data_IF_773712817409
#
_entry.id   IF_773712817409
#
_cell.length_a   1.000
_cell.length_b   1.000
_cell.length_c   1.000
_cell.angle_alpha   90.00
_cell.angle_beta   90.00
_cell.angle_gamma   90.00
#
_symmetry.space_group_name_H-M   'P 1'
#
loop_
_entity.id
_entity.type
_entity.pdbx_description
1 polymer ?
#
# COMPACT_ATOMS: atom_id res chain seq x y z
N UNK A 1 7.67 34.42 -12.54
CA UNK A 1 7.50 34.67 -13.64
C UNK A 1 7.32 35.70 -14.35
N UNK A 2 7.52 36.47 -15.64
CA UNK A 2 8.03 37.19 -16.78
C UNK A 2 6.96 37.70 -17.49
N UNK A 3 6.41 38.76 -17.81
CA UNK A 3 5.71 38.65 -19.01
C UNK A 3 5.91 38.35 -20.35
N UNK A 4 7.26 38.17 -20.32
CA UNK A 4 7.77 37.34 -21.85
C UNK A 4 8.03 35.97 -21.52
N UNK A 5 7.60 35.49 -20.56
CA UNK A 5 7.30 33.80 -20.58
C UNK A 5 6.07 33.30 -21.01
N UNK A 6 4.94 34.34 -20.81
CA UNK A 6 3.78 34.39 -20.75
C UNK A 6 3.46 34.66 -22.64
N UNK A 7 4.18 35.35 -23.06
CA UNK A 7 4.05 36.04 -24.51
C UNK A 7 4.37 34.47 -25.57
N UNK A 8 5.47 34.09 -25.19
CA UNK A 8 6.39 33.24 -25.44
C UNK A 8 5.23 31.07 -25.43
N UNK A 9 4.86 31.51 -24.48
CA UNK A 9 3.64 30.24 -24.42
C UNK A 9 2.78 30.35 -25.32
N UNK A 10 2.21 31.48 -24.85
CA UNK A 10 0.95 31.71 -25.78
C UNK A 10 1.50 31.67 -27.47
N UNK A 11 2.38 31.98 -27.53
CA UNK A 11 2.83 32.28 -28.99
C UNK A 11 3.01 30.76 -29.69
N UNK A 12 3.64 29.90 -29.03
CA UNK A 12 3.54 28.27 -29.02
C UNK A 12 2.30 28.12 -29.22
N UNK A 13 1.49 28.40 -28.00
CA UNK A 13 0.04 27.58 -28.43
C UNK A 13 -1.28 27.85 -29.97
N UNK A 14 -0.91 29.45 -29.87
CA UNK A 14 -1.44 29.42 -31.20
C UNK A 14 -0.90 29.11 -32.64
N UNK A 15 0.43 28.68 -32.28
CA UNK A 15 0.99 27.76 -33.91
C UNK A 15 -0.08 26.44 -34.07
N UNK A 16 -0.70 25.65 -33.34
CA UNK A 16 -0.75 24.50 -33.04
C UNK A 16 -1.76 24.22 -32.49
N UNK A 17 -3.42 25.17 -32.77
CA UNK A 17 -4.71 25.18 -32.87
C UNK A 17 -5.07 24.95 -34.24
N UNK A 18 -4.20 24.07 -35.36
CA UNK A 18 -4.74 24.09 -36.59
C UNK A 18 -4.68 22.47 -37.13
N UNK A 19 -5.40 21.47 -36.32
CA UNK A 19 -6.01 19.99 -36.66
C UNK A 19 -4.54 18.67 -36.16
N UNK A 20 -5.28 17.67 -35.82
CA UNK A 20 -4.24 16.76 -35.12
C UNK A 20 -4.04 16.20 -33.67
N UNK A 21 -4.36 14.56 -33.32
CA UNK A 21 -3.75 14.40 -32.48
C UNK A 21 -2.22 14.41 -31.85
N UNK A 22 -1.66 14.64 -33.25
CA UNK A 22 0.21 14.70 -32.81
C UNK A 22 0.33 16.36 -32.52
N UNK A 23 -0.26 17.24 -32.43
CA UNK A 23 -0.43 18.42 -32.66
C UNK A 23 -0.78 18.81 -30.78
N UNK A 24 -1.99 17.85 -30.58
CA UNK A 24 -2.24 18.21 -29.14
C UNK A 24 -0.65 17.44 -28.07
N UNK A 25 -0.62 16.47 -28.59
CA UNK A 25 0.97 16.24 -27.75
C UNK A 25 2.09 17.35 -27.92
N UNK A 26 2.29 18.01 -28.83
CA UNK A 26 3.57 18.84 -28.93
C UNK A 26 2.96 19.99 -27.78
N UNK A 27 1.26 21.12 -27.77
CA UNK A 27 0.92 21.05 -26.54
C UNK A 27 1.05 20.87 -25.47
N UNK A 28 0.93 19.54 -25.21
CA UNK A 28 0.77 18.99 -23.93
C UNK A 28 2.56 19.11 -23.07
N UNK A 29 3.53 18.70 -24.77
CA UNK A 29 4.59 18.79 -24.09
C UNK A 29 5.05 19.82 -23.74
N UNK A 30 4.53 21.35 -23.63
CA UNK A 30 5.02 22.18 -22.94
C UNK A 30 4.74 22.32 -21.61
N UNK A 31 3.48 21.19 -21.05
CA UNK A 31 3.82 21.24 -19.56
C UNK A 31 4.93 20.78 -19.48
N UNK A 32 5.87 19.38 -19.83
CA UNK A 32 6.76 18.34 -19.62
C UNK A 32 8.23 19.76 -19.72
N UNK A 33 8.36 20.78 -20.68
CA UNK A 33 9.27 21.15 -21.03
C UNK A 33 9.12 21.97 -19.57
N UNK A 34 8.63 22.48 -19.30
CA UNK A 34 8.44 23.72 -18.05
C UNK A 34 8.15 23.01 -16.69
N UNK A 35 8.55 21.61 -16.49
CA UNK A 35 8.10 20.96 -15.58
C UNK A 35 9.74 21.01 -14.76
N UNK A 36 10.10 21.36 -13.48
CA UNK A 36 10.86 21.27 -12.51
C UNK A 36 11.26 20.21 -12.76
N UNK A 37 13.05 20.03 -12.75
CA UNK A 37 13.95 19.34 -13.13
C UNK A 37 13.82 17.97 -11.85
N UNK A 38 13.88 18.22 -11.05
CA UNK A 38 13.19 17.46 -9.73
C UNK A 38 12.02 16.39 -10.13
N UNK A 39 11.11 16.89 -10.61
CA UNK A 39 9.46 16.73 -11.01
C UNK A 39 9.52 15.54 -12.45
N UNK A 40 10.85 16.15 -13.25
CA UNK A 40 10.62 14.54 -14.55
C UNK A 40 10.88 13.40 -14.51
N UNK A 41 11.70 12.87 -13.35
CA UNK A 41 11.81 11.30 -13.27
C UNK A 41 10.54 11.13 -12.55
N UNK A 42 10.07 11.97 -11.82
CA UNK A 42 8.61 11.43 -10.83
C UNK A 42 7.43 11.17 -11.94
N UNK A 43 7.65 12.04 -12.64
CA UNK A 43 6.77 11.88 -13.81
C UNK A 43 6.74 11.41 -14.83
N UNK A 44 7.90 11.21 -15.46
CA UNK A 44 8.28 10.00 -16.40
C UNK A 44 8.29 8.71 -16.04
N UNK A 45 8.01 8.48 -14.60
CA UNK A 45 7.59 6.91 -14.28
C UNK A 45 6.66 6.65 -13.97
N UNK A 46 5.57 7.62 -14.42
CA UNK A 46 4.05 7.24 -14.23
C UNK A 46 3.95 6.47 -15.78
N UNK A 47 4.76 6.14 -16.74
CA UNK A 47 4.19 5.22 -17.93
C UNK A 47 4.56 4.16 -17.18
N UNK A 48 4.97 3.53 -16.00
CA UNK A 48 4.33 2.20 -15.26
C UNK A 48 3.34 1.68 -15.40
N UNK A 49 2.47 2.66 -15.12
CA UNK A 49 1.05 2.24 -14.70
C UNK A 49 0.36 2.22 -16.30
N UNK A 50 -0.59 1.40 -15.97
CA UNK A 50 -1.86 1.04 -17.00
C UNK A 50 -2.53 2.27 -17.45
N UNK A 51 -3.22 2.08 -18.48
CA UNK A 51 -4.18 3.47 -19.03
C UNK A 51 -5.37 2.92 -18.20
N UNK A 52 -5.94 4.50 -17.81
CA UNK A 52 -7.01 4.33 -16.86
C UNK A 52 -6.65 3.73 -15.32
N UNK A 53 -5.56 3.05 -14.93
CA UNK A 53 -5.16 2.33 -14.05
C UNK A 53 -5.65 3.23 -12.55
N UNK A 54 -5.84 2.98 -11.63
CA UNK A 54 -6.13 3.82 -9.99
C UNK A 54 -4.60 3.46 -9.39
N UNK A 55 -4.12 3.91 -9.39
CA UNK A 55 -2.49 4.17 -8.56
C UNK A 55 -3.11 4.25 -7.41
N UNK A 56 -2.44 3.61 -6.45
CA UNK A 56 -2.29 3.77 -5.08
C UNK A 56 -0.88 5.04 -4.58
N UNK A 57 -1.36 5.91 -3.87
CA UNK A 57 -0.36 7.20 -3.46
C UNK A 57 0.60 6.76 -2.79
N UNK A 58 0.98 5.33 -2.16
CA UNK A 58 1.66 5.09 -1.00
C UNK A 58 2.87 4.32 -2.20
N UNK A 59 2.43 3.70 -3.16
CA UNK A 59 2.84 2.37 -4.07
C UNK A 59 3.78 3.50 -4.60
N UNK A 60 3.31 4.78 -5.27
CA UNK A 60 3.85 5.76 -6.33
C UNK A 60 5.10 6.51 -5.50
N UNK A 61 4.73 6.85 -4.27
CA UNK A 61 6.00 7.12 -3.07
C UNK A 61 7.19 6.22 -2.73
N UNK A 62 6.79 4.63 -2.62
CA UNK A 62 7.47 3.71 -2.35
C UNK A 62 8.63 3.81 -3.90
N UNK A 63 7.81 3.65 -5.18
CA UNK A 63 8.83 3.64 -6.56
C UNK A 63 9.63 4.96 -6.61
N UNK A 64 9.20 5.92 -6.13
CA UNK A 64 9.75 7.24 -6.61
C UNK A 64 11.54 7.36 -5.32
N UNK A 65 11.09 6.57 -3.96
CA UNK A 65 12.09 6.44 -3.13
C UNK A 65 12.90 4.91 -3.63
N UNK A 66 12.78 4.20 -4.38
CA UNK A 66 13.55 3.28 -4.37
C UNK A 66 14.37 3.22 -5.44
N UNK A 67 13.68 4.00 -6.80
CA UNK A 67 14.40 4.44 -7.98
C UNK A 67 15.49 5.70 -7.37
N UNK A 68 15.38 6.12 -6.25
CA UNK A 68 16.38 7.42 -5.56
C UNK A 68 15.84 8.37 -6.70
N UNK A 69 14.87 9.19 -7.04
CA UNK A 69 14.42 10.43 -7.79
C UNK A 69 14.51 11.43 -7.11
N UNK A 70 13.32 11.36 -4.86
CA UNK A 70 13.79 11.78 -3.83
C UNK A 70 14.81 12.36 -3.66
N UNK A 71 15.51 13.48 -4.03
CA UNK A 71 16.76 13.97 -3.35
C UNK A 71 16.94 14.45 -2.01
N UNK A 72 16.61 14.04 -0.92
CA UNK A 72 16.65 13.80 0.23
C UNK A 72 17.33 13.50 1.77
N UNK A 73 17.86 13.57 2.60
CA UNK A 73 17.93 13.28 3.87
C UNK A 73 17.17 11.92 3.68
N UNK A 74 17.66 10.79 4.45
CA UNK A 74 16.26 9.73 4.72
C UNK A 74 14.70 10.09 5.28
N UNK A 75 15.43 11.03 6.27
CA UNK A 75 13.87 11.29 7.28
C UNK A 75 12.99 12.31 6.74
N UNK A 76 13.29 12.97 5.31
CA UNK A 76 12.36 13.82 4.56
C UNK A 76 11.65 13.28 3.36
N UNK A 77 11.98 12.15 3.41
CA UNK A 77 11.81 11.27 1.86
C UNK A 77 10.48 11.45 1.36
N UNK A 78 9.31 11.45 2.45
CA UNK A 78 7.90 10.85 2.58
C UNK A 78 7.13 12.50 2.04
N UNK A 79 7.93 13.16 2.82
CA UNK A 79 7.72 14.96 2.62
C UNK A 79 7.54 15.69 1.15
N UNK A 80 8.85 15.31 1.24
CA UNK A 80 9.31 15.51 -0.44
C UNK A 80 8.55 15.00 -1.64
N UNK A 81 7.96 14.01 -1.46
CA UNK A 81 6.83 12.84 -2.28
C UNK A 81 5.77 13.71 -2.07
N UNK A 82 5.34 13.93 -0.84
CA UNK A 82 3.77 14.70 -1.06
C UNK A 82 4.03 15.86 -1.57
N UNK A 83 4.72 16.76 -1.65
CA UNK A 83 5.19 18.01 -2.01
C UNK A 83 5.41 17.74 -3.91
N UNK A 84 6.44 16.59 -4.06
CA UNK A 84 6.12 16.58 -5.77
C UNK A 84 5.00 16.04 -6.05
N UNK A 85 4.33 15.39 -5.78
CA UNK A 85 2.35 14.91 -5.97
C UNK A 85 1.50 15.80 -6.14
N UNK A 86 1.83 16.93 -5.40
CA UNK A 86 0.71 18.17 -5.20
C UNK A 86 1.30 18.72 -6.22
N UNK A 87 2.33 19.33 -6.59
CA UNK A 87 2.59 20.30 -7.85
C UNK A 87 2.22 19.50 -8.77
N UNK A 88 2.21 18.19 -9.17
CA UNK A 88 1.95 17.42 -10.21
C UNK A 88 0.42 17.24 -10.54
N UNK A 89 -0.19 17.49 -9.21
CA UNK A 89 -1.84 17.65 -9.25
C UNK A 89 -2.24 18.62 -9.68
N UNK A 90 -1.33 20.14 -8.93
CA UNK A 90 -1.46 21.61 -9.31
C UNK A 90 -1.23 21.75 -11.23
N UNK A 91 -0.37 21.08 -11.57
CA UNK A 91 0.01 21.03 -13.12
C UNK A 91 -0.93 20.32 -13.67
N UNK A 92 -2.25 19.51 -13.19
CA UNK A 92 -3.17 18.95 -13.69
C UNK A 92 -2.40 17.62 -14.28
N UNK A 93 -1.21 17.28 -14.30
CA UNK A 93 -0.61 15.81 -14.94
C UNK A 93 -1.29 14.78 -14.22
N UNK A 94 -1.27 15.31 -12.90
CA UNK A 94 -2.12 13.65 -12.08
C UNK A 94 -3.23 14.13 -11.61
N UNK A 95 -4.17 13.13 -11.55
CA UNK A 95 -5.80 13.45 -11.37
C UNK A 95 -6.09 12.50 -9.84
N UNK A 96 -6.85 13.54 -8.71
CA UNK A 96 -6.94 12.53 -7.39
C UNK A 96 -8.43 12.15 -7.51
N UNK A 97 -8.65 10.68 -7.13
CA UNK A 97 -9.50 9.78 -6.84
C UNK A 97 -10.54 10.16 -6.06
N UNK A 98 -9.62 9.28 -4.96
CA UNK A 98 -10.23 9.19 -3.51
C UNK A 98 -9.07 9.55 -3.17
N UNK A 99 -9.51 10.19 -1.78
CA UNK A 99 -8.86 10.97 -0.36
C UNK A 99 -9.32 10.21 0.77
N UNK A 100 -8.13 10.29 1.50
CA UNK A 100 -8.11 9.72 2.87
C UNK A 100 -8.66 11.06 3.93
N UNK A 101 -9.54 10.09 5.15
CA UNK A 101 -10.33 10.81 6.00
C UNK A 101 -9.33 11.94 5.89
N UNK A 102 -8.02 12.59 6.34
CA UNK A 102 -7.29 13.29 6.82
C UNK A 102 -7.01 14.51 5.50
N UNK A 103 -7.94 14.29 4.58
CA UNK A 103 -7.88 14.91 2.93
C UNK A 103 -6.41 14.91 2.10
N UNK A 104 -5.45 14.37 1.96
CA UNK A 104 -4.51 13.67 1.79
C UNK A 104 -5.00 12.79 0.90
N UNK A 105 -4.53 12.66 -0.42
CA UNK A 105 -4.90 11.68 -1.61
C UNK A 105 -4.60 10.32 -1.26
N UNK A 106 -5.38 9.64 -1.86
CA UNK A 106 -5.16 7.89 -1.40
C UNK A 106 -4.81 7.59 -2.41
N UNK A 107 -5.63 7.59 -3.39
CA UNK A 107 -5.45 6.94 -4.83
C UNK A 107 -5.37 8.35 -5.89
N UNK A 108 -4.61 8.12 -7.12
CA UNK A 108 -5.00 8.84 -8.29
C UNK A 108 -4.71 8.24 -9.54
N UNK A 109 -4.82 8.85 -10.50
CA UNK A 109 -5.13 8.59 -11.78
C UNK A 109 -4.51 9.52 -12.88
N UNK A 110 -3.99 9.14 -14.27
CA UNK A 110 -3.51 9.97 -15.00
C UNK A 110 -4.55 9.59 -16.16
N UNK A 111 -4.71 10.94 -16.77
CA UNK A 111 -5.42 10.96 -18.27
C UNK A 111 -4.46 10.32 -19.41
N UNK A 112 -5.33 9.94 -20.07
CA UNK A 112 -4.90 8.99 -21.32
C UNK A 112 -3.67 9.90 -21.83
N UNK A 113 -4.05 11.18 -22.75
CA UNK A 113 -3.30 11.60 -23.31
C UNK A 113 -2.18 12.05 -22.68
N UNK A 114 -1.98 12.64 -21.09
CA UNK A 114 -1.25 12.95 -20.18
C UNK A 114 0.06 11.88 -20.41
N UNK A 115 -0.89 10.34 -20.32
CA UNK A 115 0.08 9.46 -20.46
C UNK A 115 0.70 9.15 -21.34
N UNK A 116 0.50 9.26 -22.49
CA UNK A 116 0.83 9.09 -23.96
C UNK A 116 1.93 9.94 -24.21
N UNK A 117 2.38 11.17 -23.59
CA UNK A 117 2.88 12.36 -23.90
C UNK A 117 4.25 11.49 -22.14
N UNK A 118 3.76 11.29 -21.84
CA UNK A 118 5.01 10.64 -20.45
C UNK A 118 5.61 9.93 -21.05
N UNK A 119 4.98 8.67 -21.62
CA UNK A 119 5.41 7.40 -22.74
C UNK A 119 6.02 7.90 -23.72
N UNK A 120 6.31 8.94 -24.72
CA UNK A 120 6.68 9.51 -25.80
C UNK A 120 8.45 10.75 -25.16
N UNK A 121 8.30 11.15 -23.92
CA UNK A 121 9.52 12.44 -23.55
C UNK A 121 10.32 11.12 -22.56
N UNK A 122 9.81 10.01 -22.25
CA UNK A 122 10.32 8.97 -21.64
C UNK A 122 11.15 8.20 -22.49
N UNK A 123 10.80 8.10 -23.66
CA UNK A 123 11.05 7.46 -25.00
C UNK A 123 12.59 8.00 -25.70
N UNK A 124 12.24 9.07 -25.52
CA UNK A 124 12.93 10.32 -25.80
C UNK A 124 14.30 10.50 -25.18
N UNK A 125 14.24 10.77 -23.34
CA UNK A 125 14.80 11.20 -22.83
C UNK A 125 15.70 9.67 -22.61
N UNK A 126 15.46 8.37 -22.85
CA UNK A 126 15.97 7.52 -22.82
C UNK A 126 15.66 6.87 -21.06
N UNK A 127 14.63 7.00 -21.10
CA UNK A 127 14.10 6.90 -19.59
C UNK A 127 13.37 5.59 -19.63
N UNK A 128 12.75 5.21 -20.18
CA UNK A 128 11.75 4.21 -20.10
C UNK A 128 11.38 3.47 -21.72
N UNK A 129 10.93 2.48 -21.72
CA UNK A 129 10.81 1.55 -23.02
C UNK A 129 9.82 1.16 -22.67
N UNK A 130 8.08 1.41 -23.06
CA UNK A 130 7.09 0.43 -22.95
C UNK A 130 6.31 -0.49 -24.50
N UNK A 131 6.70 -1.45 -23.68
CA UNK A 131 6.24 -2.64 -25.04
C UNK A 131 4.79 -2.23 -25.32
N UNK A 132 4.77 -2.00 -26.21
CA UNK A 132 3.44 -1.83 -26.47
C UNK A 132 2.30 -3.02 -27.39
N UNK A 133 3.62 -3.79 -28.20
CA UNK A 133 2.85 -5.19 -28.67
C UNK A 133 4.38 -5.74 -29.10
N UNK A 134 3.89 -7.26 -29.99
CA UNK A 134 4.90 -7.46 -30.73
C UNK A 134 5.70 -6.77 -31.88
N UNK A 135 4.60 -6.52 -32.50
CA UNK A 135 5.21 -5.86 -33.94
C UNK A 135 6.15 -4.80 -33.65
N UNK A 136 5.61 -3.64 -32.67
CA UNK A 136 6.40 -2.73 -32.90
C UNK A 136 8.21 -2.35 -31.82
N UNK A 137 8.03 -3.85 -31.22
CA UNK A 137 9.52 -4.28 -30.60
C UNK A 137 11.02 -4.08 -31.45
N UNK A 138 11.60 -3.07 -31.03
CA UNK A 138 12.94 -2.63 -31.83
C UNK A 138 13.91 -2.55 -30.23
N UNK A 139 14.26 -3.77 -30.82
CA UNK A 139 16.19 -4.19 -29.87
C UNK A 139 16.67 -3.23 -29.78
N UNK A 140 17.15 -2.39 -30.79
CA UNK A 140 17.92 -1.72 -30.68
C UNK A 140 18.15 -0.56 -29.67
N UNK A 141 16.91 0.16 -29.91
CA UNK A 141 16.13 1.01 -29.16
C UNK A 141 16.32 0.63 -27.92
N UNK A 142 15.16 -0.41 -27.36
CA UNK A 142 15.46 -1.06 -25.93
C UNK A 142 16.70 -1.08 -25.64
N UNK A 143 17.63 -1.42 -26.30
CA UNK A 143 18.62 -1.74 -25.65
C UNK A 143 19.86 -0.16 -24.65
N UNK A 144 19.49 0.69 -25.51
CA UNK A 144 19.99 2.26 -25.15
C UNK A 144 19.07 2.77 -23.63
N UNK A 145 17.96 2.07 -23.10
CA UNK A 145 17.03 2.51 -22.55
C UNK A 145 17.18 2.09 -20.78
N UNK A 146 17.10 3.24 -20.25
CA UNK A 146 17.60 2.78 -18.54
C UNK A 146 16.88 1.65 -18.25
N UNK A 147 15.54 1.91 -18.70
CA UNK A 147 14.23 0.96 -17.85
C UNK A 147 13.49 0.73 -18.57
N UNK A 148 12.59 -0.75 -18.36
CA UNK A 148 11.58 -1.28 -19.28
C UNK A 148 10.35 -1.64 -18.51
N UNK A 149 9.32 -1.52 -19.42
CA UNK A 149 7.95 -1.79 -18.80
C UNK A 149 7.23 -2.87 -19.61
N UNK A 150 6.76 -3.89 -19.29
CA UNK A 150 6.20 -4.93 -19.94
C UNK A 150 4.75 -4.90 -19.11
N UNK A 151 3.90 -4.61 -20.34
CA UNK A 151 2.41 -4.99 -19.76
C UNK A 151 2.12 -6.54 -19.98
N UNK A 152 1.13 -7.02 -19.35
CA UNK A 152 0.13 -8.03 -18.92
C UNK A 152 -0.15 -8.84 -20.53
N UNK A 153 -0.95 -7.77 -20.97
CA UNK A 153 -1.18 -8.70 -22.22
C UNK A 153 -0.71 -8.55 -23.59
N UNK A 154 0.98 -8.51 -23.18
CA UNK A 154 1.94 -8.63 -24.39
C UNK A 154 2.43 -10.12 -24.44
N UNK A 155 2.32 -10.20 -23.43
CA UNK A 155 2.80 -11.72 -22.73
C UNK A 155 2.05 -13.38 -23.06
N UNK A 156 1.45 -13.07 -23.30
CA UNK A 156 0.11 -14.08 -24.15
C UNK A 156 0.81 -14.85 -25.38
N UNK A 157 1.41 -13.89 -25.90
CA UNK A 157 2.30 -14.21 -27.22
C UNK A 157 3.44 -15.01 -27.39
N UNK A 158 3.26 -16.06 -27.75
CA UNK A 158 4.39 -17.03 -27.76
C UNK A 158 5.84 -16.63 -28.51
N UNK A 159 5.37 -16.13 -29.20
CA UNK A 159 7.01 -15.32 -30.28
C UNK A 159 7.79 -14.19 -29.57
N UNK A 160 7.67 -14.02 -28.31
CA UNK A 160 8.61 -13.17 -27.60
C UNK A 160 9.45 -13.96 -26.40
N UNK A 161 9.12 -14.81 -26.26
CA UNK A 161 10.43 -15.69 -25.83
C UNK A 161 12.02 -15.62 -26.64
N UNK A 162 12.04 -15.98 -27.71
CA UNK A 162 13.31 -15.56 -28.14
C UNK A 162 13.81 -13.95 -28.78
N UNK A 163 13.02 -13.29 -28.26
CA UNK A 163 13.17 -11.59 -28.39
C UNK A 163 13.81 -11.26 -26.87
N UNK A 164 13.52 -12.23 -25.82
CA UNK A 164 13.21 -11.85 -24.37
C UNK A 164 15.11 -11.96 -23.83
N UNK A 165 16.16 -12.58 -24.72
CA UNK A 165 17.08 -13.23 -24.24
C UNK A 165 17.97 -11.82 -25.12
N UNK A 166 17.53 -11.07 -25.80
CA UNK A 166 17.99 -9.51 -26.08
C UNK A 166 18.03 -8.57 -25.05
N UNK A 167 16.80 -8.53 -24.60
CA UNK A 167 16.41 -8.16 -23.33
C UNK A 167 17.25 -8.08 -22.08
N UNK A 168 17.56 -9.18 -21.95
CA UNK A 168 18.74 -10.10 -21.00
C UNK A 168 20.16 -9.74 -20.96
N UNK A 169 20.70 -9.51 -22.39
CA UNK A 169 22.00 -9.11 -22.18
C UNK A 169 22.16 -7.82 -22.30
N UNK A 170 21.24 -6.93 -21.82
CA UNK A 170 21.28 -5.13 -21.83
C UNK A 170 22.40 -4.86 -20.26
N UNK A 171 23.21 -4.47 -20.47
CA UNK A 171 24.56 -4.11 -19.58
C UNK A 171 23.84 -2.68 -18.38
N UNK A 172 23.26 -2.24 -19.34
CA UNK A 172 22.86 -0.73 -18.76
C UNK A 172 21.62 -0.52 -17.97
N UNK A 173 20.87 -1.32 -17.79
CA UNK A 173 19.46 -2.03 -17.20
C UNK A 173 19.47 -0.83 -15.84
N UNK A 174 18.54 -0.24 -15.22
CA UNK A 174 18.71 0.07 -13.56
C UNK A 174 17.37 -0.02 -13.06
N UNK A 175 16.49 -0.66 -14.29
CA UNK A 175 14.96 -0.81 -13.38
C UNK A 175 14.18 -0.98 -14.39
N UNK A 176 13.67 -2.81 -14.42
CA UNK A 176 12.61 -3.67 -15.18
C UNK A 176 11.62 -3.99 -14.05
N UNK A 177 10.33 -2.86 -14.74
CA UNK A 177 9.32 -3.86 -14.14
C UNK A 177 8.58 -4.62 -15.25
N UNK A 178 8.03 -6.17 -14.83
CA UNK A 178 7.90 -6.76 -15.50
C UNK A 178 6.08 -6.88 -14.89
N UNK A 179 5.10 -6.39 -15.35
CA UNK A 179 3.44 -6.51 -15.12
C UNK A 179 3.14 -7.78 -16.10
N UNK A 180 3.37 -8.97 -15.60
CA UNK A 180 2.37 -10.15 -16.05
C UNK A 180 3.20 -11.59 -15.78
N UNK A 181 2.37 -12.61 -16.29
CA UNK A 181 2.62 -13.71 -16.03
C UNK A 181 3.46 -14.92 -17.43
N UNK A 182 4.67 -15.53 -16.80
CA UNK A 182 4.77 -16.49 -18.58
C UNK A 182 5.75 -16.35 -18.91
N UNK A 183 6.48 -15.14 -18.34
CA UNK A 183 8.28 -15.16 -19.32
C UNK A 183 9.60 -15.34 -18.44
N UNK A 184 10.19 -16.68 -19.11
CA UNK A 184 11.31 -17.18 -18.51
C UNK A 184 12.31 -15.70 -19.06
N UNK A 185 12.82 -15.15 -17.27
CA UNK A 185 13.64 -14.29 -17.58
C UNK A 185 14.83 -14.60 -16.64
N UNK A 186 15.91 -14.41 -17.52
CA UNK A 186 17.44 -14.20 -17.23
C UNK A 186 17.68 -13.04 -16.80
N UNK A 187 18.17 -12.66 -15.09
CA UNK A 187 18.41 -11.35 -15.14
C UNK A 187 20.28 -11.44 -15.02
N UNK A 188 20.52 -10.78 -16.13
CA UNK A 188 21.91 -10.71 -16.20
C UNK A 188 22.63 -9.53 -15.36
N UNK A 189 21.63 -7.87 -15.50
CA UNK A 189 22.21 -6.86 -14.80
C UNK A 189 22.52 -6.40 -13.71
N UNK A 190 23.43 -6.72 -13.26
CA UNK A 190 23.88 -6.53 -11.79
C UNK A 190 22.99 -4.96 -11.48
N UNK A 191 22.85 -4.06 -12.08
CA UNK A 191 22.49 -2.45 -11.76
C UNK A 191 20.81 -2.35 -11.53
N UNK A 192 20.16 -3.76 -11.70
CA UNK A 192 18.67 -3.49 -11.18
C UNK A 192 18.33 -3.34 -10.70
N UNK A 193 17.16 -2.13 -9.87
CA UNK A 193 16.69 -1.68 -8.24
C UNK A 193 15.03 -2.07 -8.33
N UNK A 194 14.56 -2.16 -9.77
CA UNK A 194 12.83 -2.51 -9.00
C UNK A 194 12.95 -3.75 -10.06
N UNK A 195 12.03 -4.87 -9.86
CA UNK A 195 11.95 -6.06 -10.25
C UNK A 195 10.41 -7.02 -9.52
N UNK A 196 9.53 -6.53 -10.85
CA UNK A 196 8.14 -7.15 -10.40
C UNK A 196 7.60 -8.23 -11.03
N UNK A 197 7.58 -9.47 -10.71
CA UNK A 197 7.66 -10.46 -11.44
C UNK A 197 6.71 -11.54 -10.79
N UNK A 198 5.90 -11.94 -11.67
CA UNK A 198 4.56 -13.11 -10.88
C UNK A 198 5.02 -14.79 -11.39
N UNK A 199 6.54 -14.40 -12.20
CA UNK A 199 7.13 -16.39 -12.34
C UNK A 199 7.44 -17.08 -11.53
N UNK A 200 7.02 -18.35 -11.21
CA UNK A 200 6.74 -19.22 -10.43
C UNK A 200 8.13 -20.11 -10.64
N UNK A 201 9.11 -20.01 -11.39
CA UNK A 201 10.38 -20.88 -12.35
C UNK A 201 11.41 -20.80 -11.07
N UNK A 202 11.73 -21.97 -10.75
CA UNK A 202 13.02 -22.26 -9.55
C UNK A 202 14.27 -21.71 -10.24
N UNK A 203 14.33 -21.75 -11.94
CA UNK A 203 15.86 -21.95 -12.53
C UNK A 203 15.85 -20.04 -12.02
N UNK A 204 15.13 -19.13 -12.21
CA UNK A 204 15.26 -17.85 -12.04
C UNK A 204 15.25 -17.57 -10.10
N UNK A 205 15.16 -18.27 -9.04
CA UNK A 205 15.65 -18.17 -8.27
C UNK A 205 16.91 -18.12 -7.58
N UNK A 206 17.67 -18.81 -8.91
CA UNK A 206 19.28 -18.63 -8.65
C UNK A 206 19.92 -17.17 -8.99
N UNK A 207 19.42 -17.05 -10.20
CA UNK A 207 19.93 -16.02 -11.04
C UNK A 207 19.30 -14.28 -9.69
N UNK A 208 18.03 -14.64 -9.12
CA UNK A 208 17.62 -13.40 -8.45
C UNK A 208 18.70 -12.99 -7.51
N UNK A 209 19.42 -13.78 -6.88
CA UNK A 209 20.82 -13.75 -5.55
C UNK A 209 21.41 -13.56 -6.01
N UNK A 210 21.44 -12.84 -7.46
CA UNK A 210 22.70 -11.98 -8.07
C UNK A 210 22.47 -10.72 -8.06
N UNK A 211 21.13 -10.00 -8.14
CA UNK A 211 20.66 -9.03 -7.95
C UNK A 211 21.03 -7.86 -7.03
N UNK A 212 22.28 -7.92 -6.66
CA UNK A 212 22.14 -7.16 -5.06
C UNK A 212 22.67 -5.39 -4.84
N UNK A 213 21.96 -5.05 -6.00
CA UNK A 213 21.48 -3.51 -6.35
C UNK A 213 20.12 -3.62 -6.14
N UNK A 214 19.35 -4.36 -6.08
CA UNK A 214 17.71 -4.39 -6.76
C UNK A 214 17.47 -4.05 -4.59
N UNK A 215 16.51 -2.87 -4.75
CA UNK A 215 15.81 -2.94 -3.70
C UNK A 215 14.30 -2.86 -3.16
N UNK A 216 13.70 -3.26 -4.35
CA UNK A 216 12.09 -3.65 -4.54
C UNK A 216 12.19 -4.51 -5.33
N UNK A 217 11.78 -5.84 -4.62
CA UNK A 217 11.43 -6.86 -5.50
C UNK A 217 9.84 -7.88 -4.86
N UNK A 218 9.32 -8.07 -6.37
CA UNK A 218 7.73 -8.26 -6.48
C UNK A 218 8.13 -10.04 -6.79
N UNK A 219 7.99 -10.73 -6.19
CA UNK A 219 7.65 -12.57 -6.55
C UNK A 219 7.18 -13.54 -6.19
N UNK A 220 6.39 -14.78 -6.71
CA UNK A 220 5.45 -15.72 -6.25
C UNK A 220 6.68 -16.63 -5.10
N UNK A 221 7.77 -17.06 -5.64
CA UNK A 221 8.30 -17.59 -4.70
C UNK A 221 9.46 -17.45 -4.27
N UNK A 222 10.33 -17.03 -3.06
CA UNK A 222 11.23 -16.47 -2.24
C UNK A 222 12.62 -17.63 -2.41
N UNK A 223 13.46 -17.40 -2.64
CA UNK A 223 14.74 -18.18 -2.62
C UNK A 223 15.12 -18.26 -1.46
N UNK A 224 15.37 -19.16 -0.79
CA UNK A 224 15.85 -19.58 0.40
C UNK A 224 17.55 -18.72 0.84
N UNK A 225 18.04 -18.27 -0.13
CA UNK A 225 19.25 -17.21 0.11
C UNK A 225 18.85 -15.61 0.07
N UNK A 226 17.21 -15.22 -0.24
CA UNK A 226 16.70 -14.28 -0.17
C UNK A 226 18.03 -12.55 0.51
N UNK A 227 18.72 -13.39 1.75
CA UNK A 227 19.42 -12.36 2.42
C UNK A 227 20.31 -11.93 1.51
N UNK A 228 20.83 -12.67 0.66
CA UNK A 228 22.16 -12.04 -0.18
C UNK A 228 22.24 -10.83 -0.90
N UNK A 229 20.27 -10.87 -1.46
CA UNK A 229 20.35 -9.39 -1.64
C UNK A 229 20.24 -7.98 -0.24
N UNK A 230 21.58 -7.47 -0.21
CA UNK A 230 21.34 -6.86 1.08
C UNK A 230 21.14 -5.40 0.76
N UNK A 231 20.83 -4.79 -0.28
CA UNK A 231 20.60 -4.04 -0.88
C UNK A 231 18.58 -3.44 -0.44
N UNK A 232 17.77 -5.26 -0.56
CA UNK A 232 16.73 -5.11 -0.85
C UNK A 232 15.97 -4.23 0.27
N UNK A 233 14.82 -3.48 -0.25
CA UNK A 233 14.20 -2.49 1.37
C UNK A 233 12.80 -2.82 0.90
N UNK A 234 12.20 -3.35 -0.03
CA UNK A 234 10.61 -3.52 -0.27
C UNK A 234 10.70 -5.61 -0.86
N UNK A 235 9.82 -6.11 -0.20
CA UNK A 235 9.24 -7.54 -0.50
C UNK A 235 8.09 -7.31 -0.95
N UNK A 236 7.70 -7.69 -1.84
CA UNK A 236 6.01 -8.08 -2.31
C UNK A 236 5.97 -9.61 -2.44
N UNK A 237 5.76 -10.53 -2.46
CA UNK A 237 5.08 -11.56 -2.43
C UNK A 237 3.58 -11.71 -3.09
N UNK A 238 4.06 -12.34 -4.25
CA UNK A 238 2.96 -12.19 -5.33
C UNK A 238 1.58 -13.46 -5.35
N UNK A 239 1.76 -14.03 -4.12
CA UNK A 239 1.11 -15.55 -4.26
C UNK A 239 -0.20 -15.59 -3.62
N UNK A 240 -1.52 -16.10 -4.29
CA UNK A 240 -2.49 -15.92 -3.51
C UNK A 240 -3.50 -17.32 -3.73
N UNK A 241 -2.49 -18.38 -3.70
CA UNK A 241 -2.74 -19.48 -4.09
C UNK A 241 -2.17 -20.51 -2.68
N UNK A 242 -1.01 -20.60 -2.29
CA UNK A 242 -0.32 -21.36 -1.71
C UNK A 242 0.03 -20.52 -0.61
N UNK A 243 -0.26 -21.28 0.61
CA UNK A 243 0.67 -21.07 1.89
C UNK A 243 2.47 -20.72 1.71
N UNK A 244 2.82 -19.52 2.08
CA UNK A 244 4.10 -19.34 1.89
C UNK A 244 4.82 -19.66 2.80
N UNK A 245 6.00 -20.13 3.64
CA UNK A 245 6.96 -20.28 4.40
C UNK A 245 8.06 -19.71 4.11
N UNK A 246 7.76 -18.71 5.11
CA UNK A 246 9.72 -17.43 4.60
C UNK A 246 11.13 -18.07 4.49
N UNK A 247 11.90 -18.19 4.15
CA UNK A 247 12.96 -18.37 4.83
C UNK A 247 13.90 -17.90 5.63
N UNK A 248 13.99 -18.77 6.53
CA UNK A 248 15.00 -17.96 8.01
C UNK A 248 15.62 -16.76 7.86
N UNK A 249 16.03 -16.87 6.69
CA UNK A 249 17.15 -15.83 5.92
C UNK A 249 16.64 -13.99 6.20
N UNK A 250 15.09 -14.22 5.90
CA UNK A 250 14.39 -12.77 6.07
C UNK A 250 15.07 -12.03 7.37
N UNK A 251 15.33 -12.84 8.14
CA UNK A 251 15.79 -12.28 9.65
C UNK A 251 17.04 -11.68 9.67
N UNK A 252 17.83 -11.83 8.27
CA UNK A 252 19.32 -10.95 8.29
C UNK A 252 19.21 -10.49 7.24
N UNK A 253 17.88 -9.16 6.81
CA UNK A 253 18.20 -8.37 5.74
C UNK A 253 17.98 -7.34 6.33
N UNK A 254 18.70 -6.14 6.89
CA UNK A 254 18.78 -5.09 7.64
C UNK A 254 18.40 -3.56 7.24
N UNK A 255 18.49 -4.21 5.78
CA UNK A 255 17.86 -2.51 4.79
C UNK A 255 16.25 -2.93 4.54
N UNK A 256 15.17 -3.85 4.93
CA UNK A 256 14.48 -4.30 4.68
C UNK A 256 13.57 -3.02 5.50
N UNK A 257 12.41 -2.41 5.06
CA UNK A 257 11.65 -1.42 5.19
C UNK A 257 10.26 -2.25 5.23
N UNK A 258 10.01 -2.90 3.90
CA UNK A 258 8.50 -3.46 3.72
C UNK A 258 8.61 -4.68 3.30
N UNK A 259 7.84 -5.69 4.36
CA UNK A 259 7.85 -6.93 3.77
C UNK A 259 5.97 -7.05 3.43
N UNK A 260 4.97 -7.46 2.59
CA UNK A 260 4.05 -7.49 2.19
C UNK A 260 3.83 -9.36 1.65
N UNK A 261 3.25 -9.89 2.24
CA UNK A 261 3.22 -10.99 2.02
C UNK A 261 1.73 -11.34 2.17
N UNK A 262 1.27 -11.99 0.51
CA UNK A 262 0.12 -12.88 0.75
C UNK A 262 0.42 -14.25 1.32
N UNK A 263 -0.61 -14.63 2.03
CA UNK A 263 -0.80 -16.32 2.73
C UNK A 263 0.46 -16.78 3.14
N UNK A 264 1.55 -15.83 3.40
CA UNK A 264 3.08 -16.54 4.19
C UNK A 264 3.10 -16.62 5.90
N UNK A 265 3.63 -16.97 6.24
CA UNK A 265 4.06 -17.32 8.02
C UNK A 265 5.60 -16.80 8.00
N UNK A 266 5.84 -16.16 9.25
CA UNK A 266 7.41 -15.79 9.64
C UNK A 266 7.95 -16.95 10.19
N UNK A 267 9.05 -17.66 9.79
CA UNK A 267 10.10 -18.54 9.92
C UNK A 267 10.78 -18.42 11.56
N UNK A 268 11.00 -19.68 12.47
CA UNK A 268 11.36 -19.38 13.50
C UNK A 268 12.27 -18.36 13.69
N UNK A 269 12.56 -17.68 14.84
CA UNK A 269 13.69 -17.21 14.96
C UNK A 269 15.30 -18.03 14.65
N UNK A 270 16.27 -17.90 13.85
CA UNK A 270 17.23 -19.10 13.80
C UNK A 270 17.94 -18.50 14.99
N UNK A 271 17.98 -20.49 15.26
CA UNK A 271 18.79 -20.36 16.62
C UNK A 271 20.68 -20.47 16.95
N UNK A 272 20.42 -20.20 18.32
CA UNK A 272 21.87 -20.23 18.19
C UNK A 272 23.16 -19.25 17.51
N UNK A 273 22.60 -17.95 17.19
CA UNK A 273 23.16 -16.55 16.82
C UNK A 273 23.32 -15.79 17.93
N UNK A 274 25.21 -15.65 18.22
CA UNK A 274 25.28 -14.87 19.98
C UNK A 274 25.15 -13.66 19.24
N UNK A 275 24.75 -13.04 17.81
CA UNK A 275 24.11 -11.23 18.12
C UNK A 275 23.32 -11.65 17.23
N UNK A 276 21.74 -11.31 17.09
CA UNK A 276 20.50 -11.25 16.67
C UNK A 276 20.54 -10.21 15.36
N UNK A 277 20.32 -10.14 14.39
CA UNK A 277 20.20 -9.01 13.06
C UNK A 277 18.90 -8.18 13.68
N UNK A 278 19.47 -7.25 13.98
CA UNK A 278 18.04 -6.05 14.31
C UNK A 278 17.32 -5.64 12.73
N UNK A 279 16.34 -5.70 12.46
CA UNK A 279 15.80 -4.97 11.37
C UNK A 279 15.27 -3.87 11.78
N UNK A 280 15.98 -2.98 11.95
CA UNK A 280 15.74 -1.45 12.24
C UNK A 280 15.17 -0.71 11.45
N UNK A 281 15.44 -1.07 9.90
CA UNK A 281 14.47 -0.20 8.91
C UNK A 281 13.02 -0.67 8.59
N UNK A 282 12.84 -1.66 9.49
CA UNK A 282 11.39 -2.43 8.96
C UNK A 282 10.44 -1.91 9.77
N UNK A 283 9.57 -0.84 8.97
CA UNK A 283 8.18 -0.35 8.81
C UNK A 283 7.03 -1.22 8.39
N UNK A 284 7.00 -1.71 7.67
CA UNK A 284 5.94 -2.45 7.86
C UNK A 284 5.40 -4.06 7.21
N UNK A 285 5.08 -4.61 8.42
CA UNK A 285 4.65 -6.24 8.23
C UNK A 285 3.53 -6.15 7.49
N UNK A 286 2.83 -6.82 6.38
CA UNK A 286 1.86 -6.83 6.00
C UNK A 286 0.76 -8.42 5.88
N UNK A 287 -0.10 -8.52 5.93
CA UNK A 287 -0.61 -9.73 5.71
C UNK A 287 -0.22 -11.42 6.28
N UNK A 288 0.74 -10.87 7.26
CA UNK A 288 1.30 -12.00 8.08
C UNK A 288 0.17 -13.46 8.52
N UNK A 289 0.67 -14.16 8.10
CA UNK A 289 -0.39 -15.33 8.39
C UNK A 289 0.52 -16.19 9.64
N UNK A 290 -0.76 -16.53 11.20
CA UNK A 290 -0.40 -17.04 12.07
C UNK A 290 0.63 -16.37 12.86
N UNK A 291 0.92 -14.50 13.07
CA UNK A 291 2.09 -14.21 13.88
C UNK A 291 2.17 -14.31 15.35
N UNK A 292 3.57 -14.83 15.22
CA UNK A 292 3.42 -15.21 16.97
C UNK A 292 4.04 -13.80 17.90
N UNK A 293 3.50 -13.27 18.43
CA UNK A 293 4.11 -11.91 19.26
C UNK A 293 5.55 -12.27 20.62
N UNK A 294 6.51 -13.39 20.16
CA UNK A 294 7.16 -13.38 21.01
C UNK A 294 8.15 -12.25 21.03
N UNK A 295 8.56 -12.21 22.50
CA UNK A 295 9.74 -11.17 23.13
C UNK A 295 10.93 -10.87 21.67
N UNK A 296 11.29 -12.01 21.75
CA UNK A 296 12.42 -12.48 21.16
C UNK A 296 12.00 -12.01 19.60
N UNK A 297 11.12 -11.35 19.08
CA UNK A 297 10.38 -11.14 18.06
C UNK A 297 10.28 -9.72 18.09
N UNK A 298 9.83 -9.03 18.68
CA UNK A 298 9.66 -7.67 19.12
C UNK A 298 11.16 -6.95 19.17
N UNK A 299 12.00 -7.66 19.68
CA UNK A 299 13.57 -7.30 19.70
C UNK A 299 13.90 -7.23 18.58
N UNK A 300 13.59 -8.34 17.50
CA UNK A 300 14.08 -8.04 16.45
C UNK A 300 13.66 -6.82 15.16
N UNK A 301 12.65 -6.66 15.77
CA UNK A 301 11.22 -5.27 14.84
C UNK A 301 11.27 -4.46 15.25
N UNK A 302 12.44 -3.38 16.24
CA UNK A 302 11.86 -2.45 17.32
C UNK A 302 11.14 -1.04 16.79
N UNK A 303 10.81 -1.07 15.22
CA UNK A 303 10.83 0.38 14.52
C UNK A 303 9.68 -0.08 13.74
N UNK A 304 8.78 -1.22 14.13
CA UNK A 304 7.82 -1.13 13.20
C UNK A 304 6.30 -0.64 13.09
N UNK A 305 6.05 0.49 12.55
CA UNK A 305 4.83 1.17 12.33
C UNK A 305 3.63 0.72 11.92
N UNK A 306 3.32 -0.34 11.37
CA UNK A 306 2.47 -0.96 10.72
C UNK A 306 2.39 -2.44 10.71
N UNK A 307 2.06 -2.99 10.96
CA UNK A 307 0.82 -4.76 11.19
C UNK A 307 0.46 -4.68 10.56
N UNK A 308 -0.44 -5.85 9.87
CA UNK A 308 -1.12 -6.79 9.51
C UNK A 308 -1.11 -7.90 9.53
N UNK A 309 -2.22 -8.51 10.07
CA UNK A 309 -1.86 -9.84 10.89
C UNK A 309 -3.35 -10.75 10.08
N UNK A 310 -3.21 -12.29 9.88
CA UNK A 310 -4.36 -12.87 9.42
C UNK A 310 -4.12 -13.83 9.94
N UNK A 311 -5.49 -14.62 10.22
CA UNK A 311 -5.14 -15.70 10.81
C UNK A 311 -6.79 -16.43 10.68
N UNK A 312 -6.47 -17.80 10.49
CA UNK A 312 -7.49 -18.98 9.48
C UNK A 312 -6.88 -20.27 10.16
N UNK A 313 -6.62 -20.71 10.97
CA UNK A 313 -6.66 -21.38 12.16
C UNK A 313 -7.86 -22.04 12.92
N UNK A 314 -8.30 -23.37 12.45
CA UNK A 314 -9.84 -23.80 12.57
C UNK A 314 -9.39 -24.72 14.21
N UNK A 315 -8.45 -25.21 13.84
CA UNK A 315 -7.84 -26.05 15.49
C UNK A 315 -7.46 -25.30 16.69
N UNK A 316 -7.31 -24.02 16.50
CA UNK A 316 -7.09 -23.19 17.46
C UNK A 316 -7.74 -23.56 18.92
N UNK A 317 -7.16 -23.85 20.10
CA UNK A 317 -8.11 -24.04 21.51
C UNK A 317 -7.83 -23.46 22.52
N UNK A 318 -6.79 -22.18 22.21
CA UNK A 318 -6.26 -21.14 22.91
C UNK A 318 -5.37 -19.93 22.09
N UNK A 319 -5.90 -18.68 22.32
CA UNK A 319 -5.29 -17.67 21.34
C UNK A 319 -4.11 -17.16 22.01
N UNK A 320 -3.67 -17.39 23.41
CA UNK A 320 -2.66 -17.14 24.36
C UNK A 320 -1.54 -17.89 23.38
N UNK A 321 -1.71 -19.06 22.49
CA UNK A 321 -0.48 -19.22 21.75
C UNK A 321 0.13 -18.41 21.01
N UNK A 322 -0.43 -17.35 20.75
CA UNK A 322 -0.04 -16.47 19.78
C UNK A 322 0.36 -14.83 20.62
N UNK A 323 0.34 -14.96 21.74
CA UNK A 323 1.01 -14.10 22.69
C UNK A 323 0.55 -12.62 22.36
N UNK A 324 -0.53 -12.31 21.48
CA UNK A 324 -1.09 -11.00 21.13
C UNK A 324 -1.14 -9.55 22.60
N UNK A 325 -0.82 -10.17 23.63
CA UNK A 325 -0.92 -9.21 24.61
C UNK A 325 0.23 -8.56 24.35
N UNK A 326 1.71 -9.03 23.84
CA UNK A 326 2.59 -8.57 23.89
C UNK A 326 2.81 -7.44 22.84
N UNK A 327 1.84 -7.29 22.26
CA UNK A 327 1.55 -5.61 21.34
C UNK A 327 1.32 -5.05 22.00
N UNK A 328 0.96 -4.41 23.19
CA UNK A 328 1.31 -3.40 23.88
C UNK A 328 2.70 -2.89 23.84
N UNK A 329 3.83 -3.69 23.80
CA UNK A 329 5.25 -3.22 24.09
C UNK A 329 5.46 -3.09 22.56
N UNK A 330 4.94 -2.55 21.72
CA UNK A 330 5.37 -1.82 20.18
C UNK A 330 4.93 -0.62 20.90
N UNK A 331 6.08 0.38 20.68
CA UNK A 331 5.79 1.94 21.11
C UNK A 331 6.04 2.68 19.59
N UNK A 332 5.77 1.88 19.00
CA UNK A 332 6.16 2.93 17.56
C UNK A 332 5.51 2.06 16.31
N UNK A 333 4.00 1.14 16.84
CA UNK A 333 3.19 0.69 16.37
C UNK A 333 2.01 1.80 15.67
N UNK A 334 2.08 2.54 14.77
CA UNK A 334 0.90 3.22 14.38
C UNK A 334 -0.70 3.01 13.87
N UNK A 335 -0.08 1.69 12.98
CA UNK A 335 -1.33 0.94 12.69
C UNK A 335 -1.38 -0.49 12.73
N UNK A 336 -2.78 -1.00 13.44
CA UNK A 336 -2.62 -2.81 13.48
C UNK A 336 -4.12 -2.94 12.49
N UNK A 337 -3.64 -3.72 12.13
CA UNK A 337 -4.56 -4.78 11.18
C UNK A 337 -4.75 -6.26 11.84
N UNK A 338 -6.05 -6.49 12.23
CA UNK A 338 -6.24 -8.11 13.03
C UNK A 338 -7.09 -8.25 11.53
N UNK A 339 -7.22 -9.52 11.30
CA UNK A 339 -8.12 -10.13 10.64
C UNK A 339 -7.94 -11.65 11.03
N UNK A 340 -9.09 -12.26 11.23
CA UNK A 340 -9.86 -13.63 11.67
C UNK A 340 -10.61 -14.30 10.28
N UNK A 341 -10.30 -15.26 9.85
CA UNK A 341 -11.06 -15.66 9.22
C UNK A 341 -12.63 -16.05 9.82
N UNK A 342 -13.52 -16.83 9.38
CA UNK A 342 -15.04 -16.96 9.61
C UNK A 342 -14.46 -18.52 10.15
N UNK A 343 -13.80 -19.53 10.09
CA UNK A 343 -13.72 -20.74 10.47
C UNK A 343 -12.80 -20.31 11.96
N UNK A 344 -12.41 -19.26 12.47
CA UNK A 344 -12.30 -19.04 13.62
C UNK A 344 -13.27 -19.23 14.52
N UNK A 345 -13.83 -20.25 14.75
CA UNK A 345 -14.81 -20.50 15.67
C UNK A 345 -14.63 -20.10 17.05
N UNK A 346 -13.58 -19.77 18.07
CA UNK A 346 -13.26 -19.01 19.00
C UNK A 346 -12.91 -17.86 19.33
N UNK A 347 -13.88 -17.35 20.31
CA UNK A 347 -13.81 -15.65 20.88
C UNK A 347 -12.51 -15.01 21.10
N UNK A 348 -11.81 -14.30 20.44
CA UNK A 348 -10.63 -13.59 21.10
C UNK A 348 -11.11 -13.46 22.51
N UNK A 349 -11.36 -13.73 23.34
CA UNK A 349 -11.37 -13.49 25.12
C UNK A 349 -9.76 -12.57 25.68
N UNK A 350 -10.01 -11.08 25.70
CA UNK A 350 -9.52 -10.19 26.44
C UNK A 350 -7.65 -10.60 26.14
N UNK A 351 -7.16 -11.39 25.10
CA UNK A 351 -5.61 -11.38 25.09
C UNK A 351 -5.08 -10.58 23.81
N UNK A 352 -6.17 -9.77 23.13
CA UNK A 352 -5.44 -8.76 22.61
C UNK A 352 -4.76 -7.57 23.41
N UNK A 353 -3.65 -7.01 23.24
CA UNK A 353 -2.65 -6.12 23.73
C UNK A 353 -3.18 -4.70 22.77
N UNK A 354 -3.11 -3.36 23.24
CA UNK A 354 -2.76 -2.77 22.39
C UNK A 354 -2.33 -1.43 22.67
N UNK A 355 -0.97 -1.08 21.63
CA UNK A 355 0.27 0.38 22.27
C UNK A 355 -0.54 1.45 21.78
N UNK A 356 -0.03 1.88 22.67
CA UNK A 356 -0.70 3.78 23.14
C UNK A 356 -0.34 4.91 22.00
N UNK A 357 0.55 4.23 21.08
CA UNK A 357 0.61 4.81 19.46
C UNK A 357 0.04 4.65 18.92
N UNK A 358 -0.88 3.50 18.84
CA UNK A 358 -1.76 3.51 17.67
C UNK A 358 -2.88 4.09 17.58
N UNK A 359 -2.94 4.79 16.24
CA UNK A 359 -3.42 5.57 15.28
C UNK A 359 -4.70 5.38 14.80
N UNK A 360 -4.34 3.95 13.97
CA UNK A 360 -5.38 3.37 13.09
C UNK A 360 -5.31 1.83 13.71
N UNK A 361 -6.87 1.35 14.05
CA UNK A 361 -7.13 0.08 13.89
C UNK A 361 -8.14 -0.29 13.26
N UNK A 362 -7.99 -1.49 12.83
CA UNK A 362 -8.79 -2.80 11.84
C UNK A 362 -9.12 -3.66 12.29
N UNK A 363 -9.85 -4.29 13.19
CA UNK A 363 -10.28 -5.52 13.89
C UNK A 363 -11.19 -6.28 12.97
N UNK A 364 -11.13 -7.46 12.07
CA UNK A 364 -12.06 -8.50 10.83
C UNK A 364 -12.30 -9.50 12.14
N UNK A 365 -13.79 -9.98 12.10
CA UNK A 365 -13.54 -11.58 12.47
C UNK A 365 -12.98 -11.74 13.70
N UNK A 366 -12.86 -11.41 14.34
CA UNK A 366 -12.29 -11.42 16.00
C UNK A 366 -12.95 -11.70 17.17
N UNK A 367 -14.17 -11.35 16.60
CA UNK A 367 -15.51 -12.11 17.90
C UNK A 367 -15.35 -11.77 19.08
N UNK A 368 -14.71 -10.52 19.39
CA UNK A 368 -14.48 -9.81 20.71
C UNK A 368 -15.94 -9.17 21.41
N UNK A 369 -15.98 -9.91 22.57
CA UNK A 369 -17.64 -8.97 23.01
C UNK A 369 -17.86 -7.68 23.33
N UNK A 370 -18.67 -6.82 22.94
CA UNK A 370 -19.07 -5.03 23.11
C UNK A 370 -18.26 -4.97 24.47
N UNK A 371 -18.99 -5.69 25.51
CA UNK A 371 -18.20 -5.12 27.11
C UNK A 371 -16.58 -4.83 26.66
N UNK A 372 -15.69 -5.80 25.87
CA UNK A 372 -14.60 -4.65 26.30
C UNK A 372 -13.57 -3.81 25.09
N UNK A 373 -15.12 -3.13 24.79
CA UNK A 373 -14.90 -2.15 23.69
C UNK A 373 -13.94 -1.20 24.53
N UNK A 374 -14.00 -0.89 25.82
CA UNK A 374 -13.53 0.07 26.64
C UNK A 374 -12.32 0.08 26.16
N UNK A 375 -11.53 -1.24 26.22
CA UNK A 375 -10.04 -1.09 25.80
C UNK A 375 -9.03 -0.11 24.68
N UNK A 376 -10.57 -0.44 23.79
CA UNK A 376 -10.35 0.51 22.55
C UNK A 376 -10.35 1.91 22.89
N UNK A 377 -11.67 2.19 23.24
CA UNK A 377 -11.76 3.65 23.77
C UNK A 377 -11.05 4.21 24.79
N UNK A 378 -10.00 3.46 25.84
CA UNK A 378 -8.84 3.97 26.55
C UNK A 378 -7.62 4.75 25.06
N UNK A 379 -7.31 4.32 24.18
CA UNK A 379 -6.64 3.98 23.09
C UNK A 379 -6.47 5.83 23.15
N UNK A 380 -4.84 6.98 23.59
CA UNK A 380 -5.10 8.28 23.95
C UNK A 380 -4.79 8.46 22.38
N UNK A 381 -4.52 7.90 21.53
CA UNK A 381 -4.16 8.39 20.04
C UNK A 381 -4.92 7.93 18.85
N UNK A 382 -5.47 6.84 19.37
CA UNK A 382 -6.57 6.29 18.15
C UNK A 382 -7.39 7.60 17.57
N UNK A 383 -7.17 7.93 16.22
CA UNK A 383 -7.79 7.98 14.80
C UNK A 383 -8.99 7.72 14.37
N UNK A 384 -8.68 6.34 13.87
CA UNK A 384 -9.61 5.53 12.81
C UNK A 384 -9.38 3.98 13.63
N UNK A 385 -10.90 4.03 13.70
CA UNK A 385 -11.29 2.72 14.28
C UNK A 385 -12.55 2.00 12.85
N UNK A 386 -11.59 0.71 12.46
CA UNK A 386 -12.54 -0.06 11.19
C UNK A 386 -12.83 -1.49 12.26
N UNK A 387 -14.34 -1.68 12.28
CA UNK A 387 -14.95 -2.58 12.58
C UNK A 387 -15.62 -3.24 11.63
N UNK A 388 -15.27 -4.34 11.16
CA UNK A 388 -15.77 -5.17 10.30
C UNK A 388 -16.05 -6.75 10.12
N UNK A 389 -16.54 -7.41 9.64
CA UNK A 389 -17.39 -8.59 9.31
C UNK A 389 -17.08 -9.55 11.01
N UNK A 390 -18.03 -8.94 11.46
CA UNK A 390 -18.54 -9.44 13.07
C UNK A 390 -17.48 -9.73 13.76
N UNK A 391 -16.75 -8.45 13.92
CA UNK A 391 -14.94 -8.15 14.82
C UNK A 391 -15.57 -8.19 15.77
N UNK A 392 -16.93 -7.61 16.56
CA UNK A 392 -17.47 -7.50 17.79
C UNK A 392 -18.73 -8.43 17.93
N UNK A 393 -18.80 -8.61 18.98
CA UNK A 393 -20.26 -9.76 19.43
C UNK A 393 -21.22 -9.07 20.71
N UNK A 394 -22.55 -9.49 20.47
CA UNK A 394 -23.13 -9.48 21.75
C UNK A 394 -24.80 -8.54 20.76
N UNK A 395 -25.76 -8.25 21.47
CA UNK A 395 -26.61 -7.25 21.32
C UNK A 395 -26.28 -5.98 21.44
N UNK A 396 -25.98 -5.37 22.51
CA UNK A 396 -26.00 -3.90 23.01
C UNK A 396 -24.46 -3.66 22.76
N UNK A 397 -23.92 -2.44 22.42
CA UNK A 397 -22.76 -1.55 22.60
C UNK A 397 -23.08 0.17 23.29
N UNK A 398 -23.14 -0.18 24.66
CA UNK A 398 -23.26 0.87 25.73
C UNK A 398 -21.69 1.60 25.66
N UNK A 399 -21.20 2.73 25.26
CA UNK A 399 -20.03 3.63 25.00
C UNK A 399 -20.04 4.10 26.78
N UNK A 400 -18.84 4.37 27.14
CA UNK A 400 -18.44 4.76 28.34
C UNK A 400 -17.74 6.26 28.19
N UNK A 401 -18.07 7.20 29.10
CA UNK A 401 -17.87 7.95 29.64
C UNK A 401 -16.34 8.67 28.96
N UNK A 402 -16.11 9.69 28.69
CA UNK A 402 -14.19 10.09 28.45
C UNK A 402 -13.81 9.12 27.45
N UNK A 403 -14.40 8.24 26.21
CA UNK A 403 -13.91 7.21 25.68
C UNK A 403 -13.35 7.71 24.35
N UNK A 404 -12.60 7.49 23.52
CA UNK A 404 -12.51 7.84 21.76
C UNK A 404 -11.94 9.63 21.89
N UNK A 405 -11.06 9.72 22.08
CA UNK A 405 -10.88 11.37 22.46
C UNK A 405 -10.40 11.71 21.07
N UNK A 406 -9.83 11.19 20.63
CA UNK A 406 -9.18 12.07 19.37
C UNK A 406 -9.60 10.92 18.01
N UNK A 407 -10.90 10.33 18.22
CA UNK A 407 -11.64 9.53 16.92
C UNK A 407 -12.33 10.26 15.93
N UNK A 408 -10.69 10.25 14.58
CA UNK A 408 -11.89 11.13 14.33
C UNK A 408 -13.20 10.28 12.85
N UNK A 409 -12.68 9.05 12.97
CA UNK A 409 -13.54 8.20 11.85
C UNK A 409 -13.52 6.58 11.99
N UNK A 410 -14.94 6.32 12.32
CA UNK A 410 -15.43 5.32 13.01
C UNK A 410 -16.34 4.58 11.76
N UNK A 411 -16.01 3.33 11.08
CA UNK A 411 -16.70 2.66 10.81
C UNK A 411 -17.08 0.80 11.01
N UNK A 412 -17.89 0.93 11.41
CA UNK A 412 -18.81 -0.14 11.32
C UNK A 412 -19.24 -1.49 10.39
N UNK A 413 -19.49 -2.29 10.42
CA UNK A 413 -20.33 -3.14 9.70
C UNK A 413 -20.12 -4.75 10.42
N UNK A 414 -20.82 -5.09 10.99
CA UNK A 414 -20.99 -5.83 11.88
C UNK A 414 -22.82 -6.25 11.90
N UNK A 415 -23.16 -7.90 11.58
CA UNK A 415 -24.60 -8.33 11.88
C UNK A 415 -25.41 -8.26 13.17
N UNK A 416 -24.62 -8.56 14.22
CA UNK A 416 -25.02 -8.57 15.57
C UNK A 416 -25.41 -7.80 16.50
N UNK A 417 -25.41 -6.32 16.29
CA UNK A 417 -25.69 -5.26 16.38
C UNK A 417 -26.82 -5.03 16.91
N UNK A 418 -27.82 -4.63 17.83
CA UNK A 418 -29.04 -4.67 17.92
C UNK A 418 -29.37 -3.07 18.76
N UNK A 419 -28.48 -2.42 19.41
CA UNK A 419 -28.64 -1.57 19.59
C UNK A 419 -27.36 -0.89 20.61
N UNK A 420 -27.25 0.44 19.98
CA UNK A 420 -26.12 1.45 20.46
C UNK A 420 -26.40 2.34 21.69
N UNK A 421 -26.24 2.10 22.37
CA UNK A 421 -25.82 3.12 24.01
C UNK A 421 -25.24 4.65 24.00
N UNK A 422 -25.49 5.39 23.84
CA UNK A 422 -24.53 6.52 23.82
C UNK A 422 -25.32 8.10 24.77
N UNK A 423 -25.13 7.95 26.50
CA UNK A 423 -25.34 8.98 26.92
C UNK A 423 -25.51 10.46 26.90
N UNK A 424 -24.03 10.63 26.59
CA UNK A 424 -23.36 12.10 26.07
C UNK A 424 -22.72 12.08 24.58
N UNK A 425 -23.44 13.30 24.06
CA UNK A 425 -21.69 13.26 22.70
C UNK A 425 -20.56 13.74 22.70
N UNK A 426 -20.22 13.70 23.99
CA UNK A 426 -18.77 13.90 24.79
C UNK A 426 -18.08 12.47 24.65
N UNK A 427 -18.67 11.64 24.75
CA UNK A 427 -17.73 10.57 23.83
C UNK A 427 -17.50 10.44 22.66
N UNK A 428 -17.90 11.16 21.94
CA UNK A 428 -16.82 11.28 20.51
C UNK A 428 -16.35 12.93 20.26
N UNK A 429 -15.27 13.38 20.88
CA UNK A 429 -15.30 14.69 20.81
C UNK A 429 -14.43 14.87 20.05
N UNK A 430 -14.24 14.37 18.99
CA UNK A 430 -13.19 14.97 17.50
C UNK A 430 -14.01 13.68 16.37
N UNK A 431 -15.08 13.20 16.61
CA UNK A 431 -15.50 12.48 15.30
C UNK A 431 -16.09 13.39 13.81
N UNK A 432 -15.52 12.97 13.02
CA UNK A 432 -16.08 13.71 11.72
C UNK A 432 -16.90 12.70 10.69
N UNK A 433 -16.32 11.78 11.00
CA UNK A 433 -16.78 10.82 9.91
C UNK A 433 -17.33 9.32 10.45
N UNK A 434 -18.65 8.97 10.15
CA UNK A 434 -19.53 7.76 10.55
C UNK A 434 -19.77 7.58 9.73
N UNK A 435 -19.28 5.95 9.49
CA UNK A 435 -19.79 4.87 8.53
C UNK A 435 -20.55 3.58 9.39
N UNK A 436 -22.22 3.41 8.71
CA UNK A 436 -22.61 2.40 9.17
C UNK A 436 -22.67 1.16 7.78
N UNK A 437 -22.52 -0.16 7.97
CA UNK A 437 -22.82 -1.05 7.13
C UNK A 437 -23.08 -2.05 7.52
N UNK A 438 -24.36 -3.00 6.54
CA UNK A 438 -24.81 -4.21 7.23
C UNK A 438 -24.84 -4.51 8.19
N UNK A 439 -25.22 -3.20 9.10
CA UNK A 439 -26.22 -3.18 10.37
C UNK A 439 -27.53 -3.19 10.50
N UNK A 440 -28.02 -4.43 9.96
CA UNK A 440 -29.14 -4.68 9.62
C UNK A 440 -30.30 -4.67 10.95
N UNK A 441 -29.76 -5.60 11.82
CA UNK A 441 -30.37 -5.60 13.44
C UNK A 441 -30.23 -4.33 14.10
N UNK A 442 -29.55 -3.65 13.69
CA UNK A 442 -29.47 -2.21 14.25
C UNK A 442 -30.59 -1.16 14.81
N UNK A 443 -31.55 -1.16 15.78
CA UNK A 443 -32.81 -0.25 15.57
C UNK A 443 -32.46 0.90 15.81
N UNK A 444 -31.47 1.71 15.88
CA UNK A 444 -31.62 3.49 15.49
C UNK A 444 -30.12 4.01 15.88
N UNK A 445 -29.81 5.06 15.23
CA UNK A 445 -28.62 5.50 15.86
C UNK A 445 -28.63 6.35 16.95
N UNK A 446 -28.34 7.15 17.89
CA UNK A 446 -28.08 7.23 19.20
C UNK A 446 -28.29 8.73 19.07
N UNK A 447 -29.51 9.69 19.14
CA UNK A 447 -29.50 11.35 19.13
C UNK A 447 -28.26 11.75 19.73
N UNK A 448 -27.92 11.44 20.21
CA UNK A 448 -26.58 12.13 21.16
C UNK A 448 -25.33 12.49 19.80
N UNK A 449 -25.19 11.15 18.83
CA UNK A 449 -24.39 11.39 17.90
C UNK A 449 -24.50 12.53 17.30
N UNK A 450 -26.09 12.78 16.73
CA UNK A 450 -25.96 13.63 15.95
C UNK A 450 -26.10 15.48 16.41
N UNK A 451 -25.74 15.14 18.05
CA UNK A 451 -25.21 16.34 18.60
C UNK A 451 -23.78 16.62 18.52
N UNK A 452 -23.01 15.67 18.10
CA UNK A 452 -21.36 16.33 17.88
C UNK A 452 -21.00 17.22 16.84
N UNK A 453 -20.86 18.27 17.18
CA UNK A 453 -20.70 19.49 16.67
C UNK A 453 -19.32 19.43 15.32
N UNK A 454 -18.47 18.14 15.71
CA UNK A 454 -17.52 17.74 14.17
C UNK A 454 -17.93 16.86 13.53
N UNK A 455 -18.73 16.58 13.83
CA UNK A 455 -19.55 15.23 12.60
C UNK A 455 -19.85 15.92 11.38
N UNK A 456 -19.42 15.78 10.43
CA UNK A 456 -19.56 16.15 8.85
C UNK A 456 -20.11 15.03 7.99
N UNK A 457 -19.89 14.02 7.96
CA UNK A 457 -20.61 12.67 7.34
C UNK A 457 -21.03 11.49 7.93
N UNK A 458 -22.10 11.23 8.05
CA UNK A 458 -22.81 9.85 8.25
C UNK A 458 -23.14 9.21 7.24
N UNK A 459 -22.35 8.07 6.33
CA UNK A 459 -22.78 7.16 5.49
C UNK A 459 -23.43 6.18 6.00
N UNK A 460 -24.68 5.52 5.53
CA UNK A 460 -25.29 4.70 5.83
C UNK A 460 -25.31 3.48 4.69
N UNK A 461 -25.14 1.95 4.72
CA UNK A 461 -25.65 1.35 3.78
C UNK A 461 -26.14 0.33 4.21
N UNK A 462 -26.73 -1.03 3.80
CA UNK A 462 -27.50 -1.81 4.30
C UNK A 462 -27.73 -1.91 5.96
N UNK A 463 -28.58 -0.90 6.24
CA UNK A 463 -28.98 -0.94 7.37
C UNK A 463 -30.42 -0.80 7.54
N UNK A 464 -30.93 -1.07 9.06
CA UNK A 464 -32.24 -1.30 9.10
C UNK A 464 -33.29 0.43 8.45
N UNK A 465 -34.50 0.48 8.61
CA UNK A 465 -35.04 1.72 7.94
C UNK A 465 -34.96 2.60 9.38
N UNK A 466 -34.59 2.32 10.07
CA UNK A 466 -34.25 3.37 11.95
C UNK A 466 -33.61 3.42 11.76
N UNK A 467 -32.52 3.42 11.38
CA UNK A 467 -30.78 3.58 11.13
C UNK A 467 -30.74 5.05 9.52
N UNK A 468 -31.90 4.33 8.87
CA UNK A 468 -31.55 5.08 7.43
C UNK A 468 -32.40 6.50 7.81
N UNK A 469 -33.82 6.22 8.34
CA UNK A 469 -34.64 7.69 8.66
C UNK A 469 -33.60 8.37 9.18
N UNK A 470 -33.29 8.65 10.53
CA UNK A 470 -32.22 9.50 11.00
C UNK A 470 -31.18 9.37 10.69
N UNK A 471 -30.58 9.02 10.00
CA UNK A 471 -29.11 9.52 9.30
C UNK A 471 -29.30 10.24 7.74
N UNK A 472 -31.07 10.89 7.44
CA UNK A 472 -31.13 11.76 6.95
C UNK A 472 -31.89 13.94 7.45
N UNK A 473 -31.86 13.01 9.08
CA UNK A 473 -32.11 14.50 9.54
C UNK A 473 -30.80 15.43 10.28
N UNK A 474 -29.58 14.05 10.04
CA UNK A 474 -28.14 14.94 10.14
C UNK A 474 -27.44 15.11 9.16
#
# INVERSE_FOLDING_TARGET
MTLEYWEHVAANIKAVLTENDDQCLEILSLSYNYLPHHLKPCFLYLTVFPEDGVITVSELFTLWVVEGFLKSSSINVKKVAEENLKELIERNLILVEEVKFNGKPQTCKIHDLVRDLCIKEARKEKFFYVFKNYVDFNPEEAKCQRRLVLPTHVIEDKDIEGKFDVIQSMPGNRSIVILGDGTRLKCGSELLRVLIHSNANIEFQKEITKLVNIRMLGITMIPSSISKLWNLQYLYVLNDEEIINLPSDIWNMPQLRYLGVDHATLPPLPIGTEMPCILKNLDTLSKIKKFRCEDEVLVRIPNLRKLKIRYDDEDITDWSYYRLQNLVSMSKLENLCCQFDEICTKTLVANLGFPVSLKKLTLIGCKISWKHMKIIGDLPNLEILLIRYNAFEGPTWETVEDNFKKLECLKISVHGLNEWRVDDANHFPSLRFLQLRNCENLEEIPSSIGEIPTLEIIDVNFCSDGVILLSKIY
#
